data_IF_689671387523
#
_entry.id   IF_689671387523
#
_cell.length_a   1.000
_cell.length_b   1.000
_cell.length_c   1.000
_cell.angle_alpha   90.00
_cell.angle_beta   90.00
_cell.angle_gamma   90.00
#
_symmetry.space_group_name_H-M   'P 1'
#
loop_
_entity.id
_entity.type
_entity.pdbx_description
1 polymer ?
#
# COMPACT_ATOMS: atom_id res chain seq x y z
N UNK A 1 24.46 -75.18 32.95
CA UNK A 1 24.65 -74.05 33.17
C UNK A 1 23.71 -73.34 32.00
N UNK A 2 22.88 -72.23 32.05
CA UNK A 2 22.20 -71.38 30.84
C UNK A 2 20.63 -71.81 30.46
N UNK A 3 19.29 -71.90 31.50
CA UNK A 3 18.16 -72.04 30.83
C UNK A 3 17.83 -70.32 30.70
N UNK A 4 17.46 -70.58 29.32
CA UNK A 4 16.87 -68.84 28.95
C UNK A 4 15.06 -69.25 28.61
N UNK A 5 13.83 -68.75 29.33
CA UNK A 5 12.79 -68.27 28.95
C UNK A 5 12.43 -67.64 28.10
N UNK A 6 11.89 -68.67 27.51
CA UNK A 6 10.74 -68.06 26.27
C UNK A 6 10.04 -67.53 26.37
N UNK A 7 9.28 -65.44 26.09
CA UNK A 7 8.46 -65.48 26.62
C UNK A 7 7.39 -64.64 25.51
N UNK A 8 6.33 -64.83 25.24
CA UNK A 8 5.35 -64.99 23.99
C UNK A 8 5.07 -63.28 24.75
N UNK A 9 4.79 -62.64 23.18
CA UNK A 9 4.37 -60.93 23.92
C UNK A 9 3.25 -61.49 22.29
N UNK A 10 2.19 -60.90 23.04
CA UNK A 10 0.75 -60.68 22.13
C UNK A 10 0.90 -59.41 21.44
N UNK A 11 0.52 -59.67 20.32
CA UNK A 11 0.24 -58.20 19.51
C UNK A 11 -1.40 -57.60 19.39
N UNK A 12 -1.25 -56.51 20.27
CA UNK A 12 -2.53 -55.58 19.91
C UNK A 12 -2.45 -54.95 18.81
N UNK A 13 -3.52 -55.16 17.73
CA UNK A 13 -3.58 -54.25 16.69
C UNK A 13 -4.49 -52.88 16.96
N UNK A 14 -4.20 -51.82 17.14
CA UNK A 14 -5.15 -50.43 17.18
C UNK A 14 -4.81 -49.93 15.63
N UNK A 15 -6.06 -50.14 15.35
CA UNK A 15 -6.72 -49.32 14.14
C UNK A 15 -6.54 -47.75 14.49
N UNK A 16 -6.16 -47.16 13.20
CA UNK A 16 -6.08 -45.78 12.63
C UNK A 16 -7.11 -45.29 13.59
N UNK A 17 -6.76 -44.42 14.27
CA UNK A 17 -7.75 -43.11 14.94
C UNK A 17 -8.66 -42.60 13.78
N UNK A 18 -9.84 -42.26 12.85
CA UNK A 18 -10.20 -41.81 12.34
C UNK A 18 -10.05 -39.93 12.64
N UNK A 19 -9.67 -39.46 11.40
CA UNK A 19 -9.43 -37.72 11.85
C UNK A 19 -10.47 -37.20 12.48
N UNK A 20 -10.45 -36.24 13.14
CA UNK A 20 -11.44 -35.38 13.67
C UNK A 20 -12.23 -35.10 12.60
N UNK A 21 -13.60 -35.35 12.89
CA UNK A 21 -14.72 -34.48 11.87
C UNK A 21 -14.63 -33.21 12.06
N UNK A 22 -15.03 -32.19 11.35
CA UNK A 22 -14.21 -30.90 11.65
C UNK A 22 -15.78 -30.33 12.19
N UNK A 23 -15.97 -29.52 13.46
CA UNK A 23 -16.69 -29.15 13.68
C UNK A 23 -17.30 -28.22 13.30
N UNK A 24 -18.44 -28.04 13.15
CA UNK A 24 -19.26 -27.28 12.25
C UNK A 24 -19.10 -25.68 12.46
N UNK A 25 -19.05 -25.04 11.42
CA UNK A 25 -18.50 -23.57 12.23
C UNK A 25 -19.88 -22.84 11.35
N UNK A 26 -20.17 -22.06 12.00
CA UNK A 26 -21.16 -20.90 11.50
C UNK A 26 -21.03 -20.03 10.96
N UNK A 27 -19.78 -19.67 10.23
CA UNK A 27 -19.37 -18.68 9.57
C UNK A 27 -18.99 -19.48 8.03
N UNK A 28 -18.20 -20.18 7.99
CA UNK A 28 -17.63 -21.20 6.83
C UNK A 28 -18.47 -22.21 6.45
N UNK A 29 -18.43 -22.26 4.98
CA UNK A 29 -19.26 -23.82 4.58
C UNK A 29 -18.87 -25.06 5.48
N UNK A 30 -19.56 -26.38 5.73
CA UNK A 30 -18.70 -27.16 5.71
C UNK A 30 -18.41 -28.21 4.82
N UNK A 31 -17.37 -28.64 4.64
CA UNK A 31 -16.53 -29.45 5.61
C UNK A 31 -15.03 -28.50 6.10
N UNK A 32 -15.17 -27.14 5.36
CA UNK A 32 -14.19 -26.40 5.18
C UNK A 32 -13.84 -25.70 6.45
N UNK A 33 -14.71 -25.14 7.04
CA UNK A 33 -14.53 -24.74 8.21
C UNK A 33 -13.23 -23.47 7.77
N UNK A 34 -12.77 -22.83 9.21
CA UNK A 34 -12.15 -21.31 8.77
C UNK A 34 -10.45 -21.89 8.32
N UNK A 35 -10.79 -21.90 6.86
CA UNK A 35 -9.56 -22.17 6.11
C UNK A 35 -9.59 -21.35 4.95
N UNK A 36 -8.44 -21.12 3.98
CA UNK A 36 -8.62 -20.86 2.74
C UNK A 36 -9.71 -21.18 2.07
N UNK A 37 -9.93 -22.82 1.95
CA UNK A 37 -11.13 -23.67 1.23
C UNK A 37 -12.29 -22.94 1.55
N UNK A 38 -12.49 -22.94 2.84
CA UNK A 38 -13.74 -22.38 3.42
C UNK A 38 -14.17 -20.57 2.81
N UNK A 39 -12.65 -20.10 2.55
CA UNK A 39 -13.49 -18.80 2.07
C UNK A 39 -12.84 -18.72 0.66
N UNK A 40 -12.89 -19.84 -0.13
CA UNK A 40 -13.07 -20.15 -1.21
C UNK A 40 -14.58 -20.64 -1.86
N UNK A 41 -14.89 -21.18 -0.80
CA UNK A 41 -16.37 -21.93 -1.36
C UNK A 41 -17.02 -20.57 -0.42
N UNK A 42 -16.87 -19.54 0.03
CA UNK A 42 -17.73 -18.40 0.33
C UNK A 42 -17.57 -17.54 -1.33
N UNK A 43 -16.36 -17.32 -1.55
CA UNK A 43 -16.12 -16.62 -2.96
C UNK A 43 -17.45 -17.24 -4.17
N UNK A 44 -16.96 -18.79 -4.12
CA UNK A 44 -17.64 -19.53 -5.00
C UNK A 44 -19.17 -19.54 -5.05
N UNK A 45 -19.45 -19.18 -3.88
CA UNK A 45 -21.22 -19.06 -3.76
C UNK A 45 -22.08 -18.00 -3.92
N UNK A 46 -22.79 -17.99 -4.66
CA UNK A 46 -23.73 -16.75 -5.33
C UNK A 46 -24.31 -16.16 -4.17
N UNK A 47 -24.40 -16.43 -2.94
CA UNK A 47 -24.90 -15.50 -2.04
C UNK A 47 -23.79 -14.47 -1.38
N UNK A 48 -22.41 -14.48 -1.95
CA UNK A 48 -21.79 -13.83 -1.85
C UNK A 48 -21.57 -12.65 -3.01
N UNK A 49 -21.87 -11.60 -2.33
CA UNK A 49 -21.94 -10.49 -3.10
C UNK A 49 -21.00 -8.92 -2.74
N UNK A 50 -20.95 -9.30 -1.77
CA UNK A 50 -20.68 -8.17 -1.14
C UNK A 50 -18.87 -8.15 -0.16
N UNK A 51 -17.87 -8.31 -1.22
CA UNK A 51 -16.48 -9.04 -1.12
C UNK A 51 -15.82 -7.49 -0.68
N UNK A 52 -15.67 -6.95 0.13
CA UNK A 52 -14.92 -5.94 0.74
C UNK A 52 -13.09 -6.25 1.39
N UNK A 53 -12.38 -5.45 0.30
CA UNK A 53 -11.08 -5.59 0.59
C UNK A 53 -9.91 -4.17 1.08
N UNK A 54 -9.37 -4.69 2.08
CA UNK A 54 -8.78 -3.55 2.79
C UNK A 54 -7.10 -4.42 2.10
N UNK A 55 -6.48 -3.29 1.16
CA UNK A 55 -5.19 -3.66 0.80
C UNK A 55 -4.10 -2.24 1.19
N UNK A 56 -2.75 -3.02 1.33
CA UNK A 56 -1.38 -2.12 1.65
C UNK A 56 -0.14 -2.54 0.86
N UNK A 57 0.57 -1.73 1.20
CA UNK A 57 2.01 -2.05 -0.03
C UNK A 57 2.26 -3.13 -0.01
N UNK A 58 2.08 -4.15 0.71
CA UNK A 58 2.54 -5.77 0.27
C UNK A 58 1.60 -6.07 -1.08
N UNK A 59 0.06 -5.76 -1.62
CA UNK A 59 0.02 -6.18 -2.76
C UNK A 59 0.56 -5.76 -3.67
N UNK A 60 1.49 -4.69 -3.97
CA UNK A 60 2.54 -3.62 -4.81
C UNK A 60 3.82 -4.44 -4.74
N UNK A 61 3.99 -5.36 -3.80
CA UNK A 61 5.34 -5.67 -3.84
C UNK A 61 6.35 -6.53 -5.02
N UNK A 62 5.33 -7.12 -5.86
CA UNK A 62 5.22 -8.02 -6.68
C UNK A 62 4.99 -7.54 -8.36
N UNK A 63 4.13 -6.08 -7.98
CA UNK A 63 4.56 -5.30 -9.44
C UNK A 63 5.78 -5.23 -10.36
N UNK A 64 5.65 -4.82 -11.66
CA UNK A 64 6.59 -4.60 -12.87
C UNK A 64 6.93 -3.76 -13.04
N UNK A 65 8.12 -2.61 -12.79
CA UNK A 65 9.28 -3.21 -11.78
C UNK A 65 8.41 -3.43 -10.37
N UNK A 66 9.40 -4.35 -9.51
CA UNK A 66 8.86 -3.97 -7.90
C UNK A 66 8.87 -2.75 -7.20
N UNK A 67 7.54 -2.78 -6.59
CA UNK A 67 7.21 -1.07 -5.76
C UNK A 67 7.73 -1.88 -4.53
N UNK A 68 8.88 -1.27 -3.78
CA UNK A 68 9.07 -1.56 -2.51
C UNK A 68 8.06 -0.58 -2.01
N UNK A 69 7.44 -2.14 -0.65
CA UNK A 69 6.97 -0.94 0.43
C UNK A 69 7.50 0.22 1.43
N UNK A 70 7.05 0.48 2.36
CA UNK A 70 7.68 1.74 3.04
C UNK A 70 8.49 1.30 3.98
N UNK A 71 7.92 0.27 4.45
CA UNK A 71 8.66 -0.17 6.49
C UNK A 71 9.19 -1.54 6.09
N UNK A 72 9.90 -2.51 5.16
CA UNK A 72 10.53 -3.83 4.95
C UNK A 72 12.45 -2.92 5.72
N UNK A 73 12.61 -3.72 6.47
CA UNK A 73 13.83 -3.54 7.10
C UNK A 73 14.94 -3.42 5.97
N UNK A 74 14.96 -4.45 5.17
CA UNK A 74 16.38 -4.41 4.20
C UNK A 74 15.65 -3.30 2.72
N UNK A 75 14.73 -4.03 1.76
CA UNK A 75 13.95 -3.71 0.50
C UNK A 75 12.90 -2.15 0.92
N UNK A 76 12.74 -1.45 2.09
CA UNK A 76 11.76 -0.36 2.07
C UNK A 76 12.12 0.83 1.62
N UNK A 77 11.16 1.78 1.23
CA UNK A 77 11.66 3.02 0.88
C UNK A 77 12.38 3.55 2.05
N UNK A 78 12.01 3.75 3.46
CA UNK A 78 12.83 4.12 4.65
C UNK A 78 14.12 3.84 4.39
N UNK A 79 14.56 2.38 4.31
CA UNK A 79 16.04 2.01 4.29
C UNK A 79 16.98 2.56 3.50
N UNK A 80 16.05 3.52 2.40
CA UNK A 80 17.09 3.88 1.50
C UNK A 80 17.35 5.51 1.49
N UNK A 81 16.44 5.97 2.87
CA UNK A 81 16.49 7.09 3.02
C UNK A 81 17.34 8.06 3.71
N UNK A 82 18.38 7.37 4.25
CA UNK A 82 19.40 7.47 5.24
C UNK A 82 20.57 8.56 4.49
N UNK A 83 20.36 9.34 3.15
CA UNK A 83 21.07 9.90 2.54
C UNK A 83 20.73 11.55 3.29
N UNK A 84 19.25 11.63 3.33
CA UNK A 84 18.62 12.56 3.45
C UNK A 84 18.91 13.16 4.98
N UNK A 85 19.50 12.61 5.96
CA UNK A 85 19.70 13.12 7.29
C UNK A 85 18.23 13.38 8.08
N UNK A 86 17.37 12.83 7.86
CA UNK A 86 16.06 13.07 8.27
C UNK A 86 15.92 12.64 9.80
N UNK A 87 15.34 13.44 10.54
CA UNK A 87 14.94 13.23 11.85
C UNK A 87 14.62 11.82 12.36
N UNK A 88 13.67 11.50 11.24
CA UNK A 88 13.32 10.26 11.20
C UNK A 88 12.55 9.90 9.81
N UNK A 89 12.37 8.33 9.76
CA UNK A 89 11.96 7.84 8.38
C UNK A 89 10.75 8.51 7.44
N UNK A 90 9.92 8.41 8.38
CA UNK A 90 8.37 8.80 7.92
C UNK A 90 8.50 10.51 7.84
N UNK A 91 9.31 11.40 8.34
CA UNK A 91 9.54 12.76 8.00
C UNK A 91 9.32 13.48 6.77
N UNK A 92 9.68 12.25 5.98
CA UNK A 92 9.61 12.94 4.69
C UNK A 92 8.05 13.08 4.07
N UNK A 93 7.57 12.53 4.43
CA UNK A 93 5.57 12.40 4.52
C UNK A 93 4.73 12.96 5.47
N UNK A 94 5.72 14.01 6.36
CA UNK A 94 5.18 14.50 7.54
C UNK A 94 4.39 15.95 6.91
N UNK A 95 3.48 16.33 7.70
CA UNK A 95 3.11 17.98 6.36
C UNK A 95 3.92 19.06 6.87
N UNK A 96 4.01 18.58 8.38
CA UNK A 96 4.90 19.97 9.17
C UNK A 96 6.52 20.13 8.60
N UNK A 97 6.65 18.87 8.17
CA UNK A 97 8.29 18.55 7.95
C UNK A 97 8.25 19.54 6.30
N UNK A 98 7.41 18.78 5.32
CA UNK A 98 7.09 19.18 3.91
C UNK A 98 6.75 20.48 3.84
N UNK A 99 6.42 21.55 4.69
CA UNK A 99 6.11 23.10 4.72
C UNK A 99 7.97 23.51 5.13
N UNK A 100 8.57 22.69 5.36
CA UNK A 100 10.01 23.52 6.18
C UNK A 100 10.92 22.97 5.09
N UNK A 101 10.87 22.01 4.66
CA UNK A 101 11.91 21.28 4.22
C UNK A 101 11.44 19.99 2.75
N UNK A 102 10.70 21.15 1.69
CA UNK A 102 10.02 20.47 0.82
C UNK A 102 10.51 19.37 -0.54
N UNK A 103 11.82 20.10 -0.32
CA UNK A 103 13.13 19.54 -1.73
C UNK A 103 13.22 18.06 -0.96
N UNK A 104 13.20 17.05 0.27
CA UNK A 104 13.63 15.38 0.04
C UNK A 104 12.06 15.10 -0.25
N UNK A 105 10.84 15.45 -0.61
CA UNK A 105 9.97 14.74 -1.05
C UNK A 105 9.87 15.16 -2.73
N UNK A 106 10.31 16.68 -3.30
CA UNK A 106 10.43 16.83 -5.00
C UNK A 106 11.63 15.71 -5.38
N UNK A 107 12.74 15.55 -4.81
CA UNK A 107 13.59 14.40 -4.95
C UNK A 107 13.05 13.35 -5.13
N UNK A 108 12.30 12.95 -3.91
CA UNK A 108 11.85 10.90 -3.65
C UNK A 108 10.69 10.97 -5.15
N UNK A 109 10.17 11.85 -4.85
CA UNK A 109 8.41 11.74 -6.32
C UNK A 109 8.13 11.60 -7.55
N UNK A 110 9.28 12.33 -7.79
CA UNK A 110 9.92 11.77 -9.58
C UNK A 110 9.90 10.11 -9.75
N UNK A 111 10.54 9.67 -8.60
CA UNK A 111 10.87 8.04 -8.93
C UNK A 111 9.32 7.12 -8.31
N UNK A 112 8.55 8.04 -7.66
CA UNK A 112 7.39 7.34 -7.46
C UNK A 112 6.02 7.90 -8.47
N UNK A 113 6.35 8.48 -9.42
CA UNK A 113 5.47 9.19 -9.88
C UNK A 113 4.87 8.18 -11.14
N UNK A 114 3.09 8.08 -11.17
CA UNK A 114 2.52 6.83 -11.62
C UNK A 114 3.25 6.67 -13.46
N UNK A 115 2.87 5.59 -13.97
CA UNK A 115 3.03 4.86 -15.76
C UNK A 115 4.35 3.95 -16.06
N UNK A 116 4.86 3.80 -15.14
CA UNK A 116 6.50 3.06 -14.83
C UNK A 116 5.97 1.21 -14.72
N UNK A 117 4.87 1.12 -13.64
CA UNK A 117 4.58 0.06 -13.05
C UNK A 117 3.44 -0.80 -13.94
N UNK A 118 3.66 -2.30 -14.13
CA UNK A 118 2.58 -3.38 -13.81
C UNK A 118 1.95 -3.63 -12.98
N UNK A 119 0.45 -3.90 -12.74
CA UNK A 119 0.16 -4.26 -11.58
C UNK A 119 0.46 -5.51 -11.02
N UNK A 120 0.41 -5.99 -10.02
CA UNK A 120 0.67 -7.13 -9.54
C UNK A 120 -0.38 -8.56 -9.61
N UNK A 121 -0.36 -9.64 -9.40
CA UNK A 121 -1.78 -10.39 -9.65
C UNK A 121 -2.70 -10.45 -8.20
N UNK A 122 -2.57 -9.90 -7.18
CA UNK A 122 -3.33 -9.60 -6.35
C UNK A 122 -4.31 -8.00 -6.94
N UNK A 123 -3.81 -7.49 -8.02
CA UNK A 123 -4.43 -6.26 -8.33
C UNK A 123 -5.36 -7.20 -9.08
N UNK A 124 -5.31 -7.91 -10.28
CA UNK A 124 -6.05 -8.23 -11.08
C UNK A 124 -7.13 -8.81 -10.36
N UNK A 125 -6.54 -9.84 -9.12
CA UNK A 125 -7.87 -10.47 -8.43
C UNK A 125 -8.93 -9.37 -7.98
N UNK A 126 -8.80 -7.93 -7.65
CA UNK A 126 -9.72 -6.92 -7.83
C UNK A 126 -10.55 -7.02 -8.42
N UNK A 127 -9.65 -6.96 -10.01
CA UNK A 127 -10.65 -7.03 -11.36
C UNK A 127 -11.21 -8.47 -11.54
N UNK A 128 -10.89 -9.46 -11.29
CA UNK A 128 -11.33 -10.20 -11.39
C UNK A 128 -13.04 -10.50 -10.04
N UNK A 129 -12.83 -9.84 -9.22
CA UNK A 129 -14.48 -9.94 -7.75
C UNK A 129 -14.95 -8.82 -8.61
N UNK A 130 -14.40 -7.91 -9.20
CA UNK A 130 -15.46 -6.65 -9.89
C UNK A 130 -16.36 -7.95 -11.68
N UNK A 131 -15.54 -8.49 -11.99
CA UNK A 131 -16.22 -8.68 -13.32
C UNK A 131 -16.71 -10.10 -12.58
N UNK A 132 -16.85 -10.89 -11.55
CA UNK A 132 -17.60 -12.02 -11.30
C UNK A 132 -18.89 -11.39 -10.26
N UNK A 133 -19.09 -9.45 -10.29
CA UNK A 133 -20.35 -8.94 -9.56
C UNK A 133 -20.30 -9.43 -7.96
N UNK A 134 -18.90 -9.53 -7.28
CA UNK A 134 -18.96 -9.94 -5.82
C UNK A 134 -17.80 -8.57 -5.62
N UNK A 135 -17.01 -7.60 -5.91
CA UNK A 135 -16.88 -6.82 -5.41
C UNK A 135 -17.18 -5.60 -4.79
N UNK A 136 -17.72 -4.93 -3.82
CA UNK A 136 -18.31 -4.19 -3.26
C UNK A 136 -17.43 -2.76 -2.94
N UNK A 137 -16.28 -3.28 -2.34
CA UNK A 137 -15.20 -2.12 -2.41
C UNK A 137 -13.60 -2.41 -2.01
N UNK A 138 -12.71 -1.98 -2.47
CA UNK A 138 -11.88 -1.70 -2.24
C UNK A 138 -11.30 -0.35 -1.31
N UNK A 139 -11.07 -0.60 -0.03
CA UNK A 139 -10.19 0.58 0.25
C UNK A 139 -8.33 0.24 0.51
N UNK A 140 -7.64 1.11 -0.11
CA UNK A 140 -6.21 0.90 -0.54
C UNK A 140 -5.84 1.96 0.36
N UNK A 141 -4.62 1.49 0.92
CA UNK A 141 -3.67 2.85 2.09
C UNK A 141 -2.39 3.18 0.80
N UNK A 142 -2.07 2.51 -0.23
CA UNK A 142 -1.31 2.60 -1.42
C UNK A 142 -1.99 3.68 -2.16
N UNK A 143 -0.71 4.29 -2.63
CA UNK A 143 -0.60 5.64 -3.17
C UNK A 143 -0.58 5.52 -4.94
N UNK A 144 -0.11 4.24 -5.56
CA UNK A 144 0.74 3.74 -6.47
C UNK A 144 -0.79 3.72 -7.65
N UNK A 145 -1.54 3.69 -7.39
CA UNK A 145 -2.60 3.56 -8.34
C UNK A 145 -3.14 2.57 -9.61
N UNK A 146 -2.38 1.57 -8.68
CA UNK A 146 -2.24 0.17 -9.74
C UNK A 146 -3.88 -0.58 -9.61
N UNK A 147 -4.71 0.15 -8.37
CA UNK A 147 -5.79 -0.75 -8.77
C UNK A 147 -6.61 -0.42 -10.00
N UNK A 148 -6.52 0.94 -9.96
CA UNK A 148 -6.91 1.62 -11.45
C UNK A 148 -6.74 1.27 -12.67
N UNK A 149 -5.32 0.86 -12.43
CA UNK A 149 -4.62 0.36 -13.47
C UNK A 149 -4.73 -0.90 -14.09
N UNK A 150 -5.00 -1.77 -13.05
CA UNK A 150 -5.32 -3.27 -13.25
C UNK A 150 -7.45 -3.38 -13.79
N UNK A 151 -7.78 -2.06 -13.61
CA UNK A 151 -9.27 -1.96 -14.62
C UNK A 151 -10.39 -2.13 -13.16
N UNK A 152 -9.53 -1.91 -11.91
CA UNK A 152 -10.76 -1.73 -11.22
C UNK A 152 -11.27 -0.10 -11.33
N UNK A 153 -12.84 -0.02 -11.34
CA UNK A 153 -13.83 1.15 -11.08
C UNK A 153 -13.51 2.17 -10.29
N UNK A 154 -13.62 3.30 -10.55
CA UNK A 154 -13.07 4.27 -9.67
C UNK A 154 -13.91 4.52 -8.60
N UNK A 155 -15.25 4.55 -8.82
CA UNK A 155 -16.78 4.41 -8.20
C UNK A 155 -16.18 3.66 -7.03
N UNK A 156 -15.68 2.34 -6.90
CA UNK A 156 -15.28 0.82 -6.11
C UNK A 156 -14.12 1.00 -5.66
N UNK A 157 -13.16 2.02 -5.71
CA UNK A 157 -11.74 2.55 -5.02
C UNK A 157 -12.27 3.42 -4.12
N UNK A 158 -11.19 3.62 -2.49
CA UNK A 158 -11.14 4.41 -1.67
C UNK A 158 -9.79 4.33 -1.52
N UNK A 159 -9.06 4.96 -2.17
CA UNK A 159 -7.72 5.64 -1.59
C UNK A 159 -7.82 6.29 -0.22
N UNK A 160 -7.28 5.64 0.40
CA UNK A 160 -7.29 6.09 2.18
C UNK A 160 -6.27 6.97 2.26
N UNK A 161 -5.10 6.87 2.01
CA UNK A 161 -4.19 7.58 1.64
C UNK A 161 -3.91 9.16 0.31
N UNK A 162 -5.14 8.55 -0.37
CA UNK A 162 -4.71 10.23 -1.55
C UNK A 162 -4.47 9.38 -2.47
N UNK A 163 -4.18 9.74 -3.28
CA UNK A 163 -3.31 9.25 -4.78
C UNK A 163 -2.23 10.16 -5.43
N UNK A 164 -1.11 10.00 -6.21
CA UNK A 164 -0.30 10.75 -7.20
C UNK A 164 -1.05 11.39 -8.22
N UNK A 165 -2.63 10.63 -8.37
CA UNK A 165 -3.36 11.21 -9.81
C UNK A 165 -3.69 13.08 -9.72
N UNK A 166 -3.76 13.41 -8.99
CA UNK A 166 -4.23 15.21 -8.84
C UNK A 166 -3.05 15.80 -7.79
N UNK A 167 -3.21 17.17 -8.19
CA UNK A 167 -2.15 17.29 -7.20
C UNK A 167 -2.56 18.89 -6.95
N UNK A 168 -2.66 19.39 -5.42
CA UNK A 168 -3.44 20.61 -5.24
C UNK A 168 -2.26 21.28 -4.28
N UNK A 169 -2.51 22.58 -4.25
CA UNK A 169 -1.81 23.96 -3.02
C UNK A 169 -2.42 23.64 -1.74
N UNK A 170 -1.31 23.97 -0.80
CA UNK A 170 -1.78 23.40 0.60
C UNK A 170 -2.40 24.13 1.50
N UNK A 171 -2.48 25.60 0.74
CA UNK A 171 -2.81 26.76 1.29
C UNK A 171 -4.42 27.43 0.54
N UNK A 172 -4.29 27.81 -0.81
CA UNK A 172 -5.36 28.01 -1.44
C UNK A 172 -6.50 26.83 -1.87
N UNK A 173 -5.71 25.73 -1.51
CA UNK A 173 -6.83 24.06 -1.98
C UNK A 173 -7.19 23.93 -3.28
N UNK A 174 -6.39 25.21 -4.11
CA UNK A 174 -6.88 24.75 -5.79
C UNK A 174 -6.10 24.09 -6.49
N UNK A 175 -6.26 23.13 -7.01
CA UNK A 175 -5.92 21.93 -8.02
C UNK A 175 -5.40 22.96 -9.05
N UNK A 176 -4.24 22.25 -9.36
CA UNK A 176 -2.89 22.61 -10.48
C UNK A 176 -3.53 21.23 -11.43
N UNK A 177 -2.93 22.13 -12.71
CA UNK A 177 -3.12 21.19 -14.24
C UNK A 177 -2.06 20.44 -13.95
N UNK A 178 -2.18 18.91 -14.43
CA UNK A 178 -1.59 17.77 -14.51
C UNK A 178 0.03 17.73 -14.84
N UNK A 179 -0.27 18.69 -16.05
CA UNK A 179 0.70 18.52 -17.23
C UNK A 179 2.03 19.17 -16.17
N UNK A 180 1.80 20.41 -15.91
CA UNK A 180 2.49 21.28 -14.75
C UNK A 180 3.00 20.51 -14.14
N UNK A 181 2.46 19.91 -13.10
CA UNK A 181 2.95 19.40 -11.54
C UNK A 181 3.69 18.09 -12.23
N UNK A 182 3.72 17.49 -13.53
CA UNK A 182 4.43 16.71 -13.56
C UNK A 182 5.61 17.50 -14.40
N UNK A 183 5.86 18.46 -15.31
CA UNK A 183 7.29 18.91 -14.70
C UNK A 183 7.80 19.16 -13.82
N UNK A 184 7.18 19.82 -13.08
CA UNK A 184 7.83 19.75 -11.82
C UNK A 184 8.13 19.08 -11.05
N UNK A 185 7.73 18.57 -10.62
CA UNK A 185 8.08 16.70 -10.00
C UNK A 185 9.64 15.99 -10.74
N UNK A 186 9.31 15.73 -12.53
CA UNK A 186 10.51 15.12 -13.18
C UNK A 186 11.38 16.16 -13.26
N UNK A 187 11.45 17.79 -13.24
CA UNK A 187 12.59 18.40 -13.04
C UNK A 187 13.44 18.21 -11.68
N UNK A 188 12.80 17.62 -10.43
CA UNK A 188 13.09 17.68 -9.11
C UNK A 188 13.07 19.19 -8.69
N UNK A 189 12.07 20.49 -9.34
CA UNK A 189 11.86 21.41 -8.91
C UNK A 189 10.52 21.45 -7.75
N UNK A 190 11.10 22.46 -6.75
CA UNK A 190 10.07 22.70 -5.29
C UNK A 190 8.89 23.28 -6.36
N UNK A 191 7.67 22.67 -6.49
CA UNK A 191 6.65 23.24 -7.19
C UNK A 191 5.64 24.24 -6.29
N UNK A 192 5.39 25.21 -6.92
CA UNK A 192 4.29 26.44 -5.96
C UNK A 192 3.83 26.86 -6.81
N UNK A 193 2.42 27.00 -5.92
CA UNK A 193 1.34 27.62 -6.92
C UNK A 193 1.62 28.87 -7.62
N UNK A 194 0.86 28.60 -8.95
CA UNK A 194 1.24 29.43 -10.08
C UNK A 194 0.25 30.39 -9.96
N UNK A 195 -1.21 30.33 -8.94
CA UNK A 195 -2.17 31.46 -9.34
C UNK A 195 -1.91 32.47 -8.96
N UNK A 196 -1.72 33.65 -9.36
CA UNK A 196 -1.68 35.32 -9.12
C UNK A 196 -2.45 35.38 -7.81
N UNK A 197 -3.32 34.95 -7.39
CA UNK A 197 -4.15 35.30 -6.05
C UNK A 197 -3.79 34.60 -4.82
N UNK A 198 -3.14 33.42 -4.79
CA UNK A 198 -2.96 32.40 -3.48
C UNK A 198 -2.75 33.61 -2.78
N UNK A 199 -3.08 32.80 -1.79
CA UNK A 199 -2.80 33.46 -0.18
C UNK A 199 -1.35 33.43 0.14
N UNK A 200 -0.47 32.13 -0.22
CA UNK A 200 0.99 31.89 0.11
C UNK A 200 1.45 32.55 -0.23
N UNK A 201 1.46 33.65 -1.69
CA UNK A 201 2.26 34.64 -1.83
C UNK A 201 2.86 35.79 -0.91
N UNK A 202 3.53 35.93 -0.29
CA UNK A 202 3.99 36.72 0.46
C UNK A 202 4.47 38.11 -0.36
N UNK A 203 4.47 39.14 0.38
CA UNK A 203 4.37 40.44 -0.27
C UNK A 203 6.23 40.49 -0.53
N UNK A 204 6.14 40.84 -2.11
CA UNK A 204 7.86 40.78 -2.67
C UNK A 204 8.68 39.90 -2.99
N UNK A 205 7.69 38.41 -2.75
CA UNK A 205 8.27 37.31 -3.31
C UNK A 205 7.11 36.58 -4.72
N UNK A 206 7.29 36.55 -5.43
CA UNK A 206 6.74 35.80 -6.80
C UNK A 206 6.02 34.36 -6.65
N UNK A 207 6.54 34.05 -5.51
CA UNK A 207 6.16 32.23 -5.23
C UNK A 207 4.51 31.60 -4.03
N UNK A 208 4.12 31.51 -4.76
CA UNK A 208 2.83 30.67 -4.30
C UNK A 208 2.97 29.76 -2.87
N UNK A 209 2.23 29.50 -2.14
CA UNK A 209 1.67 27.89 -1.60
C UNK A 209 3.10 26.89 -2.17
N UNK A 210 3.06 26.04 -1.27
CA UNK A 210 3.45 24.92 -1.82
C UNK A 210 2.35 23.93 -2.54
N UNK A 211 2.52 23.08 -3.43
CA UNK A 211 1.67 22.12 -4.04
C UNK A 211 2.36 21.24 -3.70
N UNK A 212 1.18 19.96 -3.80
CA UNK A 212 1.77 18.27 -3.61
C UNK A 212 1.08 17.66 -4.01
N UNK A 213 1.09 16.34 -4.52
CA UNK A 213 0.07 15.56 -5.06
C UNK A 213 -1.07 15.11 -3.97
N UNK A 214 -2.06 14.62 -4.47
CA UNK A 214 -3.40 14.52 -3.24
C UNK A 214 -3.06 13.28 -2.55
N UNK A 215 -1.95 12.55 -2.11
CA UNK A 215 -1.83 12.04 -1.17
C UNK A 215 -1.72 12.50 0.09
N UNK A 216 -1.93 12.02 1.49
CA UNK A 216 -2.22 12.15 2.45
C UNK A 216 -1.01 12.21 3.38
N UNK A 217 -0.26 13.39 3.65
CA UNK A 217 0.79 13.28 4.79
C UNK A 217 0.38 12.98 6.15
N UNK A 218 1.34 12.24 7.09
CA UNK A 218 1.11 12.49 7.98
C UNK A 218 1.05 13.78 8.94
N UNK A 219 -0.11 13.70 9.78
CA UNK A 219 -0.93 15.30 9.85
C UNK A 219 -1.85 15.76 9.37
N UNK A 220 -2.28 15.50 8.28
CA UNK A 220 -3.56 15.58 7.78
C UNK A 220 -4.41 14.18 7.63
N UNK A 221 -5.86 15.09 7.82
CA UNK A 221 -7.02 14.11 7.46
C UNK A 221 -7.24 13.18 5.87
N UNK A 222 -7.39 12.54 6.51
CA UNK A 222 -8.15 10.97 5.11
C UNK A 222 -9.13 11.78 4.87
N UNK A 223 -9.28 11.72 3.19
CA UNK A 223 -10.55 11.92 2.37
C UNK A 223 -11.50 11.93 2.67
N UNK A 224 -12.35 12.54 2.40
CA UNK A 224 -14.01 12.72 3.43
C UNK A 224 -14.65 11.26 2.26
N UNK A 225 -13.84 10.70 0.94
CA UNK A 225 -14.91 9.95 0.63
C UNK A 225 -14.66 8.60 1.50
N UNK A 226 -12.97 8.60 2.28
CA UNK A 226 -12.96 7.08 2.69
C UNK A 226 -13.80 7.16 4.30
N UNK A 227 -14.81 8.38 4.69
CA UNK A 227 -15.11 8.34 5.66
C UNK A 227 -16.74 8.07 5.42
N UNK A 228 -17.19 8.28 4.18
CA UNK A 228 -18.44 8.43 3.64
C UNK A 228 -18.57 6.87 2.97
N UNK A 229 -17.47 5.88 2.78
CA UNK A 229 -17.78 4.68 2.43
C UNK A 229 -17.38 3.77 3.65
N UNK A 230 -16.95 4.26 5.07
CA UNK A 230 -16.89 3.08 6.17
C UNK A 230 -18.53 2.42 5.91
N UNK A 231 -19.71 3.04 5.60
CA UNK A 231 -20.89 2.52 5.70
C UNK A 231 -21.08 1.24 5.10
N UNK A 232 -20.20 0.92 3.63
CA UNK A 232 -20.07 -0.17 2.75
C UNK A 232 -19.70 -1.67 3.83
N UNK A 233 -19.18 -1.43 4.94
CA UNK A 233 -18.06 -2.51 5.24
C UNK A 233 -19.41 -3.52 6.41
N UNK A 234 -20.18 -2.29 6.87
CA UNK A 234 -21.50 -2.87 7.20
C UNK A 234 -22.40 -3.76 6.61
N UNK A 235 -22.20 -3.87 5.52
CA UNK A 235 -22.91 -4.75 4.13
C UNK A 235 -22.15 -6.08 4.10
N UNK A 236 -21.02 -5.83 4.46
CA UNK A 236 -19.97 -6.87 3.84
C UNK A 236 -20.19 -8.61 4.25
N UNK A 237 -19.80 -9.58 2.69
CA UNK A 237 -20.31 -11.06 3.21
C UNK A 237 -18.97 -11.28 3.60
N UNK A 238 -17.97 -10.90 2.83
CA UNK A 238 -16.44 -11.30 3.10
C UNK A 238 -15.46 -10.35 3.56
N UNK A 239 -14.55 -9.55 4.20
CA UNK A 239 -13.82 -9.08 4.44
C UNK A 239 -12.17 -9.58 4.18
N UNK A 240 -11.81 -8.84 3.00
CA UNK A 240 -10.19 -9.68 2.75
C UNK A 240 -9.40 -8.79 2.80
N UNK A 241 -8.53 -9.06 3.91
CA UNK A 241 -7.44 -8.13 4.11
C UNK A 241 -5.71 -8.60 3.53
N UNK A 242 -4.88 -8.02 2.78
CA UNK A 242 -4.25 -7.95 1.76
C UNK A 242 -2.77 -7.39 1.98
N UNK A 243 -1.65 -7.53 2.41
CA UNK A 243 -0.14 -7.13 2.44
C UNK A 243 -0.34 -5.94 3.31
N UNK A 244 -0.96 -5.49 4.12
CA UNK A 244 -0.70 -4.36 5.58
C UNK A 244 -0.70 -4.78 6.67
N UNK A 245 0.05 -4.05 7.43
CA UNK A 245 0.78 -4.30 8.64
C UNK A 245 0.00 -3.89 9.85
N UNK A 246 -1.49 -3.06 9.00
CA UNK A 246 -2.77 -2.61 10.27
C UNK A 246 -2.18 -1.58 11.18
N UNK A 247 -0.68 -0.45 11.08
CA UNK A 247 -0.67 -0.03 12.12
C UNK A 247 -1.00 1.64 11.80
N UNK A 248 -1.75 1.87 10.42
CA UNK A 248 -1.93 3.46 10.49
C UNK A 248 -3.52 3.53 10.61
N UNK A 249 -3.60 4.58 11.77
CA UNK A 249 -4.99 4.90 12.05
C UNK A 249 -5.72 6.09 10.96
N UNK A 250 -6.76 6.08 10.66
CA UNK A 250 -8.08 5.45 11.26
C UNK A 250 -8.09 3.93 10.55
N UNK A 251 -7.88 3.58 9.40
CA UNK A 251 -7.56 2.49 8.04
C UNK A 251 -7.61 1.40 9.45
N UNK A 252 -6.64 0.89 9.97
CA UNK A 252 -6.29 -0.12 10.45
C UNK A 252 -7.80 -0.83 11.67
N UNK A 253 -9.05 0.48 12.11
CA UNK A 253 -9.78 -0.08 13.01
C UNK A 253 -11.18 -1.02 11.81
N UNK A 254 -10.73 -0.87 10.13
CA UNK A 254 -11.58 -0.79 9.02
C UNK A 254 -12.09 -2.41 9.51
N UNK A 255 -11.39 -3.17 9.98
CA UNK A 255 -11.24 -4.66 10.41
C UNK A 255 -12.31 -4.85 11.37
N UNK A 256 -12.82 -3.95 11.94
CA UNK A 256 -13.70 -4.17 12.90
C UNK A 256 -15.68 -3.78 12.72
N UNK A 257 -15.01 -2.73 11.82
CA UNK A 257 -16.39 -2.29 10.70
C UNK A 257 -17.51 -2.93 10.20
N UNK A 258 -16.87 -3.95 10.28
CA UNK A 258 -18.12 -5.21 9.58
C UNK A 258 -18.68 -6.01 10.46
N UNK A 259 -19.88 -6.37 9.97
CA UNK A 259 -20.61 -7.72 10.83
C UNK A 259 -19.97 -8.28 11.73
N UNK A 260 -20.44 -8.95 12.91
CA UNK A 260 -19.67 -9.90 13.69
C UNK A 260 -19.71 -11.28 13.00
N UNK A 261 -20.90 -11.14 12.19
CA UNK A 261 -20.93 -12.53 11.15
C UNK A 261 -20.26 -12.51 9.79
N UNK A 262 -19.97 -11.75 9.79
CA UNK A 262 -18.43 -11.75 8.57
C UNK A 262 -17.78 -12.22 8.61
N UNK A 263 -17.14 -13.66 7.78
CA UNK A 263 -15.49 -14.31 7.64
C UNK A 263 -14.96 -12.80 7.40
N UNK A 264 -13.83 -13.55 7.91
CA UNK A 264 -12.28 -12.34 7.98
C UNK A 264 -11.51 -13.06 7.43
N UNK A 265 -10.42 -12.83 5.75
CA UNK A 265 -9.54 -13.45 5.59
C UNK A 265 -8.23 -12.45 5.60
N UNK A 266 -6.82 -12.81 6.43
CA UNK A 266 -5.40 -12.02 6.00
C UNK A 266 -4.68 -12.79 5.16
N UNK A 267 -4.11 -11.95 4.31
CA UNK A 267 -3.36 -12.41 3.57
C UNK A 267 -1.99 -11.87 3.42
N UNK A 268 -0.97 -12.13 4.45
CA UNK A 268 -0.17 -11.56 4.67
C UNK A 268 1.45 -12.43 5.19
N UNK A 269 2.48 -11.68 5.15
CA UNK A 269 3.29 -12.51 5.56
C UNK A 269 3.19 -12.57 7.34
N UNK A 270 3.00 -11.60 7.99
CA UNK A 270 2.68 -11.84 9.57
C UNK A 270 1.82 -11.58 9.61
N UNK A 271 1.30 -12.37 11.27
CA UNK A 271 -0.40 -11.78 11.55
C UNK A 271 -0.28 -10.17 12.58
N UNK A 272 -1.46 -9.48 11.86
CA UNK A 272 -1.18 -8.33 12.43
C UNK A 272 -2.95 -8.07 12.57
N UNK A 273 -2.73 -6.84 13.40
CA UNK A 273 -4.47 -6.20 13.92
C UNK A 273 -5.39 -7.58 14.78
N UNK A 274 -4.45 -8.01 15.29
CA UNK A 274 -5.23 -9.33 16.36
C UNK A 274 -5.54 -8.66 17.42
N UNK A 275 -6.54 -9.43 18.38
CA UNK A 275 -6.98 -9.36 19.79
C UNK A 275 -5.47 -8.50 20.78
N UNK A 276 -5.91 -7.35 21.38
CA UNK A 276 -4.73 -6.89 22.47
C UNK A 276 -4.91 -8.11 23.46
N UNK A 277 -3.66 -8.84 23.76
CA UNK A 277 -3.82 -9.32 25.08
C UNK A 277 -3.21 -8.40 26.05
N UNK A 278 -4.12 -8.74 27.43
CA UNK A 278 -3.60 -7.77 28.24
C UNK A 278 -2.35 -7.66 28.56
N UNK A 279 -1.19 -8.41 27.92
CA UNK A 279 0.08 -8.56 28.48
C UNK A 279 0.90 -7.33 27.80
N UNK A 280 0.05 -6.58 26.85
CA UNK A 280 1.05 -5.38 25.91
C UNK A 280 1.00 -4.02 26.84
N UNK A 281 0.22 -3.70 28.21
CA UNK A 281 0.30 -2.52 29.20
C UNK A 281 1.05 -3.52 30.51
N UNK A 282 2.33 -2.86 30.26
CA UNK A 282 3.20 -2.83 31.49
C UNK A 282 2.29 -1.74 32.59
N UNK A 283 1.27 -1.84 33.23
CA UNK A 283 0.65 -0.87 34.50
C UNK A 283 -0.27 -2.06 35.03
N UNK A 284 0.02 -2.41 36.31
CA UNK A 284 -0.38 -3.53 37.02
C UNK A 284 -2.00 -2.76 37.65
N UNK A 285 -2.92 -3.84 37.51
CA UNK A 285 -3.82 -3.66 38.75
C UNK A 285 -4.76 -4.81 38.10
N UNK A 286 -5.28 -6.22 39.11
CA UNK A 286 -6.22 -7.06 38.82
C UNK A 286 -7.14 -6.79 38.14
N UNK A 287 -7.42 -8.21 37.69
CA UNK A 287 -8.59 -8.52 37.08
C UNK A 287 -8.20 -10.13 35.71
N UNK A 288 -8.76 -11.06 36.24
CA UNK A 288 -8.75 -11.75 35.15
C UNK A 288 -9.50 -11.56 33.55
N UNK A 289 -8.48 -11.77 32.65
CA UNK A 289 -8.88 -10.94 31.56
C UNK A 289 -9.79 -10.99 30.36
N UNK A 290 -10.50 -9.58 30.63
CA UNK A 290 -11.59 -9.26 29.09
C UNK A 290 -10.53 -8.92 28.12
N UNK A 291 -10.65 -10.24 27.21
CA UNK A 291 -10.05 -9.53 25.85
C UNK A 291 -10.78 -8.64 25.17
N UNK A 292 -9.93 -7.71 24.70
CA UNK A 292 -10.64 -6.97 23.79
C UNK A 292 -11.35 -6.96 22.95
N UNK A 293 -12.55 -7.12 22.49
CA UNK A 293 -13.47 -7.79 21.66
C UNK A 293 -13.05 -6.83 20.28
N UNK A 294 -11.76 -6.73 19.72
CA UNK A 294 -12.15 -5.43 18.52
C UNK A 294 -10.47 -6.18 18.22
N UNK A 295 -10.41 -7.03 16.76
CA UNK A 295 -9.22 -7.22 15.95
C UNK A 295 -8.99 -8.75 15.79
N UNK A 296 -8.55 -9.41 15.39
CA UNK A 296 -8.62 -10.63 14.20
C UNK A 296 -8.41 -11.66 15.52
N UNK A 297 -9.23 -12.83 15.59
CA UNK A 297 -8.71 -13.94 16.43
C UNK A 297 -9.00 -14.87 16.03
N UNK A 298 -7.54 -15.72 15.53
CA UNK A 298 -7.58 -16.03 14.49
C UNK A 298 -7.13 -17.98 15.25
N UNK A 299 -6.92 -17.62 16.62
CA UNK A 299 -7.19 -19.32 17.46
C UNK A 299 -8.23 -19.47 17.72
N UNK A 300 -9.57 -18.62 17.71
CA UNK A 300 -10.73 -18.99 18.04
C UNK A 300 -10.90 -18.57 19.97
N UNK A 301 -10.13 -17.42 20.25
CA UNK A 301 -10.40 -17.94 21.91
C UNK A 301 -11.26 -16.94 22.52
N UNK A 302 -11.92 -16.03 21.27
CA UNK A 302 -13.81 -15.50 21.89
C UNK A 302 -14.53 -16.47 21.40
N UNK A 303 -14.26 -17.56 20.57
CA UNK A 303 -15.24 -18.35 19.59
C UNK A 303 -15.12 -19.52 19.96
N UNK A 304 -14.53 -20.16 21.10
CA UNK A 304 -14.32 -21.78 21.97
C UNK A 304 -12.95 -22.29 21.12
N UNK A 305 -12.67 -21.77 20.01
CA UNK A 305 -11.25 -23.16 19.52
C UNK A 305 -11.22 -22.34 17.67
N UNK A 306 -10.16 -22.85 17.63
CA UNK A 306 -9.49 -21.96 15.90
C UNK A 306 -10.71 -23.11 15.55
N UNK A 307 -10.97 -23.97 15.37
CA UNK A 307 -12.54 -24.30 14.32
C UNK A 307 -13.31 -23.53 14.37
N UNK A 308 -13.49 -22.85 15.03
CA UNK A 308 -14.98 -22.04 15.38
C UNK A 308 -15.03 -20.28 15.55
N UNK A 309 -13.55 -19.58 14.95
CA UNK A 309 -13.19 -18.87 14.64
C UNK A 309 -14.31 -17.83 13.25
N UNK A 310 -14.39 -16.92 12.82
CA UNK A 310 -14.67 -16.14 11.59
C UNK A 310 -13.28 -16.01 11.09
N UNK A 311 -12.28 -16.18 11.65
CA UNK A 311 -10.99 -15.24 11.25
C UNK A 311 -10.21 -15.99 10.53
N UNK A 312 -9.19 -16.16 9.26
CA UNK A 312 -8.34 -17.24 8.71
C UNK A 312 -7.31 -16.33 8.52
N UNK A 313 -6.22 -17.00 8.80
CA UNK A 313 -4.63 -16.48 8.42
C UNK A 313 -4.01 -17.02 7.53
N UNK A 314 -3.60 -16.15 6.29
CA UNK A 314 -3.13 -17.20 5.26
C UNK A 314 -1.22 -16.71 5.59
N UNK A 315 -0.10 -17.28 5.76
CA UNK A 315 0.50 -16.49 5.82
C UNK A 315 1.64 -16.95 4.17
N UNK A 316 1.46 -15.60 3.74
CA UNK A 316 2.79 -15.76 2.34
C UNK A 316 2.64 -14.28 1.78
N UNK A 317 2.89 -14.37 0.57
CA UNK A 317 3.00 -13.05 -0.10
C UNK A 317 1.43 -13.18 -0.89
N UNK A 318 1.20 -11.54 -1.14
CA UNK A 318 -0.45 -11.56 -1.50
C UNK A 318 -0.55 -12.20 -2.57
N UNK A 319 0.36 -12.04 -3.44
CA UNK A 319 0.00 -12.81 -4.98
C UNK A 319 -0.15 -14.82 -4.59
N UNK A 320 0.73 -15.21 -3.99
CA UNK A 320 0.50 -16.47 -3.51
C UNK A 320 -0.71 -16.97 -2.74
N UNK A 321 -1.09 -16.18 -1.96
CA UNK A 321 -2.28 -15.99 -1.50
C UNK A 321 -3.54 -16.51 -2.27
N UNK A 322 -3.36 -15.18 -3.51
CA UNK A 322 -4.35 -14.96 -4.12
C UNK A 322 -4.20 -16.40 -5.20
N UNK A 323 -3.55 -16.83 -6.00
CA UNK A 323 -3.17 -17.58 -6.31
C UNK A 323 -3.89 -19.17 -6.23
N UNK A 324 -3.50 -19.41 -5.07
CA UNK A 324 -3.89 -20.44 -3.80
C UNK A 324 -5.75 -20.18 -3.88
N UNK A 325 -6.01 -19.33 -3.38
CA UNK A 325 -7.31 -18.70 -3.09
C UNK A 325 -7.92 -18.81 -4.59
N UNK A 326 -7.50 -18.64 -5.33
CA UNK A 326 -8.46 -18.94 -6.89
C UNK A 326 -8.48 -20.43 -7.73
N UNK A 327 -7.08 -21.17 -7.25
CA UNK A 327 -7.24 -22.14 -7.43
C UNK A 327 -8.19 -23.08 -6.45
N UNK A 328 -8.20 -22.75 -5.35
CA UNK A 328 -9.55 -23.78 -4.92
C UNK A 328 -10.90 -23.18 -4.97
N UNK A 329 -11.10 -22.19 -5.43
CA UNK A 329 -12.28 -21.39 -6.36
C UNK A 329 -12.73 -22.43 -7.35
N UNK A 330 -11.73 -22.26 -8.01
CA UNK A 330 -11.44 -23.24 -9.36
C UNK A 330 -10.98 -23.22 -10.47
N UNK A 331 -10.48 -24.07 -10.98
CA UNK A 331 -9.31 -23.93 -12.65
C UNK A 331 -10.22 -22.96 -13.71
N UNK A 332 -11.43 -22.36 -13.79
CA UNK A 332 -12.10 -21.38 -14.29
C UNK A 332 -11.07 -20.10 -13.97
N UNK A 333 -11.32 -19.70 -12.83
CA UNK A 333 -10.97 -18.42 -12.30
C UNK A 333 -9.67 -17.88 -12.60
N UNK A 334 -8.35 -18.90 -12.14
CA UNK A 334 -7.32 -19.48 -11.95
C UNK A 334 -6.85 -18.94 -13.64
N UNK A 335 -7.65 -19.55 -14.60
CA UNK A 335 -7.36 -18.93 -16.29
C UNK A 335 -7.83 -18.00 -16.24
N UNK A 336 -9.10 -17.07 -15.99
CA UNK A 336 -9.59 -16.10 -15.98
C UNK A 336 -8.77 -14.87 -15.49
N UNK A 337 -8.22 -15.13 -14.36
CA UNK A 337 -7.32 -14.06 -13.93
C UNK A 337 -5.93 -14.27 -14.34
N UNK A 338 -5.25 -15.26 -14.92
CA UNK A 338 -3.89 -14.99 -15.73
C UNK A 338 -4.31 -14.92 -16.79
N UNK A 339 -5.47 -14.81 -17.11
CA UNK A 339 -5.80 -13.91 -18.64
C UNK A 339 -6.06 -12.43 -18.44
N UNK A 340 -6.78 -12.08 -17.63
CA UNK A 340 -6.83 -10.34 -17.29
C UNK A 340 -5.77 -10.08 -17.00
N UNK A 341 -4.32 -10.55 -16.17
CA UNK A 341 -2.82 -10.14 -16.52
C UNK A 341 -2.01 -9.96 -17.52
N UNK A 342 -2.12 -10.98 -17.96
CA UNK A 342 -1.79 -11.38 -19.60
C UNK A 342 -2.31 -10.02 -20.31
N UNK A 343 -3.61 -9.78 -20.29
CA UNK A 343 -4.44 -8.71 -21.31
C UNK A 343 -4.08 -7.20 -20.61
N UNK A 344 -3.84 -7.47 -19.67
CA UNK A 344 -3.76 -5.63 -19.00
C UNK A 344 -2.01 -5.51 -19.35
N UNK A 345 -1.17 -6.85 -18.80
CA UNK A 345 0.38 -6.60 -19.27
C UNK A 345 0.20 -5.54 -21.18
N UNK A 346 -0.34 -6.81 -22.24
CA UNK A 346 -0.38 -6.24 -23.26
C UNK A 346 -1.07 -5.13 -23.71
N UNK A 347 -2.10 -4.58 -23.01
CA UNK A 347 -2.43 -3.06 -23.15
C UNK A 347 -1.49 -1.74 -23.06
N UNK A 348 -0.72 -2.49 -21.48
CA UNK A 348 0.17 -1.23 -21.01
C UNK A 348 1.56 -1.39 -21.91
N UNK A 349 1.52 -2.60 -22.77
CA UNK A 349 3.30 -2.24 -23.48
C UNK A 349 3.02 -2.11 -24.91
N UNK A 350 1.21 -2.49 -25.63
CA UNK A 350 0.91 -1.70 -26.61
C UNK A 350 0.92 0.24 -26.20
N UNK A 351 0.26 0.53 -25.30
CA UNK A 351 0.01 1.98 -24.83
C UNK A 351 1.62 2.56 -25.05
N UNK A 352 2.83 1.86 -24.76
CA UNK A 352 4.06 2.53 -24.76
C UNK A 352 4.68 2.20 -25.94
N UNK A 353 4.47 1.17 -26.74
CA UNK A 353 4.78 1.64 -28.40
C UNK A 353 3.93 2.73 -29.37
N UNK A 354 2.82 2.88 -29.13
CA UNK A 354 2.35 4.28 -29.95
C UNK A 354 3.23 5.34 -29.14
N UNK A 355 3.37 5.71 -28.15
CA UNK A 355 4.02 6.38 -27.79
C UNK A 355 5.59 7.39 -27.74
N UNK A 356 6.28 6.13 -28.83
CA UNK A 356 7.41 5.76 -29.09
C UNK A 356 7.52 6.29 -31.07
N UNK A 357 6.51 6.59 -31.26
CA UNK A 357 6.69 6.69 -32.94
C UNK A 357 6.68 8.27 -32.98
N UNK A 358 7.45 8.36 -34.29
CA UNK A 358 8.16 9.92 -34.70
C UNK A 358 7.23 10.40 -35.35
N UNK A 359 6.48 11.38 -34.65
CA UNK A 359 5.43 12.64 -35.61
C UNK A 359 6.01 12.94 -36.83
N UNK A 360 5.53 12.49 -37.79
CA UNK A 360 5.69 13.21 -39.55
C UNK A 360 4.98 14.29 -39.54
N UNK A 361 5.25 15.38 -39.23
CA UNK A 361 4.79 17.02 -39.42
C UNK A 361 3.74 16.69 -41.21
N UNK A 362 2.81 16.30 -40.91
CA UNK A 362 1.91 16.35 -41.94
C UNK A 362 0.52 17.74 -42.00
N UNK A 363 0.95 18.64 -42.26
CA UNK A 363 -0.26 19.86 -42.13
C UNK A 363 -1.21 19.40 -42.77
N UNK A 364 -2.62 19.63 -42.48
CA UNK A 364 -4.23 19.82 -42.72
C UNK A 364 -4.85 19.72 -41.64
N UNK A 365 -5.87 20.77 -42.22
CA UNK A 365 -6.87 21.12 -40.67
C UNK A 365 -7.91 20.90 -40.92
N UNK A 366 -8.92 20.34 -40.27
CA UNK A 366 -10.06 21.15 -39.53
C UNK A 366 -10.82 20.18 -38.50
N UNK A 367 -11.51 20.77 -37.52
CA UNK A 367 -12.60 21.02 -36.54
C UNK A 367 -12.83 19.16 -35.94
N UNK A 368 -13.00 19.53 -34.51
CA UNK A 368 -13.94 18.93 -33.64
C UNK A 368 -13.11 17.41 -33.01
N UNK A 369 -13.68 17.88 -31.12
CA UNK A 369 -14.30 17.08 -30.22
C UNK A 369 -12.77 16.99 -29.48
N UNK A 370 -12.71 17.72 -28.33
CA UNK A 370 -11.41 16.69 -26.84
C UNK A 370 -12.29 15.74 -26.52
N UNK A 371 -11.18 14.83 -26.80
CA UNK A 371 -10.78 14.00 -25.46
C UNK A 371 -9.58 13.15 -25.27
N UNK A 372 -9.25 13.93 -24.41
CA UNK A 372 -7.48 13.88 -24.14
C UNK A 372 -7.46 12.46 -23.12
N UNK A 373 -6.31 11.54 -24.25
CA UNK A 373 -5.86 10.93 -23.63
C UNK A 373 -4.46 10.89 -22.91
N UNK A 374 -4.52 10.56 -21.85
CA UNK A 374 -3.10 11.28 -21.32
C UNK A 374 -2.46 9.72 -21.96
N UNK A 375 -0.62 10.51 -22.43
CA UNK A 375 0.48 10.10 -23.61
C UNK A 375 1.32 9.88 -22.33
N UNK A 376 1.72 8.48 -21.75
CA UNK A 376 2.84 8.47 -21.39
C UNK A 376 4.34 8.38 -22.46
N UNK A 377 5.65 8.85 -22.10
CA UNK A 377 6.61 8.95 -22.98
C UNK A 377 7.41 7.77 -21.82
N UNK A 378 8.03 7.37 -22.91
CA UNK A 378 9.37 6.40 -22.00
C UNK A 378 10.58 7.20 -21.94
N UNK A 379 10.61 6.55 -20.87
CA UNK A 379 12.17 6.62 -20.15
C UNK A 379 13.22 5.51 -19.72
N UNK A 380 14.18 5.31 -19.92
CA UNK A 380 14.99 4.17 -19.72
C UNK A 380 15.30 3.09 -18.52
N UNK A 381 15.54 1.96 -18.58
CA UNK A 381 15.25 0.86 -17.90
C UNK A 381 16.13 1.34 -16.50
N UNK A 382 15.21 0.57 -15.22
CA UNK A 382 15.63 0.92 -14.33
C UNK A 382 17.07 0.14 -13.47
N UNK A 383 17.37 -0.62 -14.67
CA UNK A 383 18.74 -1.66 -14.34
C UNK A 383 20.54 -0.12 -14.34
N UNK A 384 19.74 0.60 -14.95
CA UNK A 384 20.77 1.64 -15.45
C UNK A 384 20.37 2.74 -14.18
N UNK A 385 20.05 2.68 -13.37
CA UNK A 385 18.49 3.75 -12.29
C UNK A 385 19.58 3.59 -11.10
N UNK A 386 19.76 2.14 -10.51
CA UNK A 386 20.60 2.18 -9.22
C UNK A 386 21.77 2.16 -9.39
N UNK A 387 22.76 2.42 -10.16
CA UNK A 387 24.23 3.00 -10.59
C UNK A 387 24.29 4.35 -10.62
N UNK A 388 23.27 5.00 -10.95
CA UNK A 388 23.05 6.60 -11.20
C UNK A 388 22.11 7.02 -9.83
N UNK A 389 21.83 6.07 -8.65
CA UNK A 389 21.01 6.93 -7.37
C UNK A 389 22.33 6.78 -6.50
N UNK A 390 23.25 5.69 -6.71
CA UNK A 390 24.73 5.87 -6.03
C UNK A 390 25.77 6.54 -6.63
N UNK A 391 26.09 6.78 -7.80
CA UNK A 391 26.48 8.06 -8.53
C UNK A 391 25.81 9.38 -8.24
N UNK A 392 24.53 9.73 -8.29
CA UNK A 392 23.99 10.81 -7.17
C UNK A 392 24.03 11.54 -6.51
N UNK A 393 24.17 9.99 -5.19
CA UNK A 393 24.55 10.17 -3.83
C UNK A 393 26.05 10.95 -3.58
N UNK A 394 26.62 9.77 -4.34
CA UNK A 394 28.03 10.50 -4.26
C UNK A 394 28.26 11.85 -4.75
N UNK A 395 28.11 12.22 -5.60
CA UNK A 395 27.62 13.81 -6.69
C UNK A 395 27.01 14.66 -5.34
N UNK A 396 25.98 14.50 -4.40
CA UNK A 396 25.35 15.08 -3.31
C UNK A 396 25.96 15.41 -2.15
N UNK A 397 26.77 14.06 -2.04
CA UNK A 397 27.98 14.14 -0.72
C UNK A 397 29.03 15.08 -0.84
N UNK A 398 29.57 15.28 -2.07
CA UNK A 398 30.56 15.79 -3.01
C UNK A 398 30.15 17.53 -2.63
N UNK A 399 28.79 17.82 -3.64
CA UNK A 399 28.30 19.08 -2.75
C UNK A 399 28.09 19.94 -1.35
N UNK A 400 27.56 19.06 -0.80
CA UNK A 400 26.57 18.93 0.55
C UNK A 400 28.28 19.26 1.24
N UNK A 401 29.82 18.47 0.88
CA UNK A 401 31.08 19.04 1.88
C UNK A 401 31.57 20.35 0.91
N UNK A 402 31.28 20.94 -0.03
CA UNK A 402 31.58 22.15 -0.86
C UNK A 402 30.94 23.59 0.13
N UNK A 403 29.86 22.80 0.15
CA UNK A 403 28.95 24.37 1.35
C UNK A 403 29.54 24.55 2.44
N UNK A 404 29.91 23.39 3.13
CA UNK A 404 29.99 23.37 4.40
C UNK A 404 31.27 24.05 5.12
N UNK A 405 32.53 24.23 4.25
CA UNK A 405 33.15 24.91 4.11
C UNK A 405 33.41 26.20 3.17
N UNK A 406 32.49 26.69 2.87
CA UNK A 406 31.89 27.90 2.58
C UNK A 406 31.52 29.24 3.77
N UNK A 407 30.58 28.02 4.66
CA UNK A 407 30.43 29.05 5.85
C UNK A 407 31.36 29.27 6.73
N UNK A 408 31.81 28.23 6.57
CA UNK A 408 33.46 28.67 8.03
C UNK A 408 34.50 29.40 8.14
N UNK A 409 34.32 30.27 6.44
CA UNK A 409 35.36 31.01 6.30
C UNK A 409 34.99 32.64 6.14
N UNK A 410 33.24 32.99 6.88
CA UNK A 410 32.89 34.49 7.04
C UNK A 410 32.86 34.88 8.48
N UNK A 411 33.49 33.66 9.78
CA UNK A 411 33.32 34.31 10.97
C UNK A 411 34.94 34.42 11.44
N UNK A 412 35.87 35.03 10.97
CA UNK A 412 37.03 35.05 11.09
C UNK A 412 37.33 36.61 10.50
N UNK A 413 36.73 37.37 11.45
CA UNK A 413 37.28 38.79 11.32
C UNK A 413 36.71 40.05 11.85
N UNK A 414 37.46 39.96 13.80
CA UNK A 414 36.38 41.17 14.55
C UNK A 414 38.08 41.12 15.19
N UNK A 415 38.14 42.52 14.80
CA UNK A 415 39.76 43.03 15.00
C UNK A 415 39.32 43.79 16.42
N UNK A 416 40.60 43.71 18.02
CA UNK A 416 40.18 43.95 19.47
C UNK A 416 40.54 45.73 19.11
N UNK A 417 39.00 46.28 19.71
CA UNK A 417 39.63 47.78 20.21
C UNK A 417 40.41 48.12 21.56
N UNK A 418 41.09 49.02 21.39
CA UNK A 418 42.18 49.26 22.05
C UNK A 418 41.59 50.16 23.47
N UNK A 419 41.66 50.08 24.45
CA UNK A 419 41.41 51.14 25.64
C UNK A 419 42.66 51.95 25.94
N UNK A 420 43.07 53.23 25.31
CA UNK A 420 43.72 54.05 26.54
C UNK A 420 42.52 55.41 26.86
N UNK A 421 42.46 55.88 28.32
CA UNK A 421 43.45 56.04 29.13
C UNK A 421 42.73 57.48 29.47
N UNK A 422 42.47 57.46 30.54
CA UNK A 422 42.00 58.77 31.83
C UNK A 422 41.00 58.60 32.56
#
# INVERSE_FOLDING_TARGET
MSDIKDSKSSSSSTSPSASPVPTENRFFPSPHGPTLSGVASLLASPSTRNVVVLAGAGISTSASPPIPDFRSPTTGLYSNLAAYNLPYAEAIFDIGYFQKHPQPFFTLAKHLYPGNFKPALAHYFLTLLQQKGKLKRVFTQNVDTLERIAGVEADKVVEAHGSFATSTCIVCKQRVEDDWIREKVMSGSIARCPRPKCPGRKRGKQEGGLVKPDIVFFGESLPARFFRCIPDLKSADLLIVMGTSLQVQPFASLIDAVPETCPRVLINLERVGELASSDGYAGGGMGAGMYNETGFDFDGLTYGGKGKTRDVFYQGKADDGVAELVRLVGEEWEAELMKLKADGYRKLDGDKQVSTAPETKGNRGTDAQSNKKVVPIANPTIKEDSSKLDDLARDLESKAKLDDQSEDRSAEKQEPFTKTGS
#
